data_IF_159589588184
#
_entry.id   IF_159589588184
#
_cell.length_a   1.000
_cell.length_b   1.000
_cell.length_c   1.000
_cell.angle_alpha   90.00
_cell.angle_beta   90.00
_cell.angle_gamma   90.00
#
_symmetry.space_group_name_H-M   'P 1'
#
loop_
_entity.id
_entity.type
_entity.pdbx_description
1 polymer ?
#
# COMPACT_ATOMS: atom_id res chain seq x y z
N UNK A 1 9.74 6.96 4.41
CA UNK A 1 9.50 5.68 4.51
C UNK A 1 10.25 5.54 3.04
N UNK A 2 11.26 4.21 2.97
CA UNK A 2 11.52 3.69 1.71
C UNK A 2 10.48 2.58 1.11
N UNK A 3 10.89 1.78 0.24
CA UNK A 3 9.89 0.70 -0.33
C UNK A 3 10.32 -0.49 0.69
N UNK A 4 11.79 -0.51 0.99
CA UNK A 4 11.90 -1.45 2.01
C UNK A 4 11.08 -1.46 3.41
N UNK A 5 11.07 -0.02 3.93
CA UNK A 5 10.04 -0.34 4.83
C UNK A 5 8.40 -0.63 5.11
N UNK A 6 8.03 -0.06 3.81
CA UNK A 6 6.62 -0.05 3.59
C UNK A 6 6.76 -1.55 3.28
N UNK A 7 7.16 -2.89 3.04
CA UNK A 7 7.49 -4.12 2.72
C UNK A 7 7.46 -4.77 4.00
N UNK A 8 8.29 -4.36 4.77
CA UNK A 8 8.18 -4.58 5.96
C UNK A 8 7.74 -4.17 6.92
N UNK A 9 6.63 -2.96 6.70
CA UNK A 9 5.29 -2.56 7.77
C UNK A 9 4.06 -3.85 7.42
N UNK A 10 4.07 -3.99 5.85
CA UNK A 10 3.01 -4.65 5.82
C UNK A 10 3.23 -6.32 5.67
N UNK A 11 4.25 -6.28 6.12
CA UNK A 11 4.91 -8.34 6.01
C UNK A 11 4.27 -8.72 7.68
N UNK A 12 4.50 -7.60 8.77
CA UNK A 12 4.43 -7.72 10.07
C UNK A 12 3.09 -7.16 10.14
N UNK A 13 2.41 -6.01 9.21
CA UNK A 13 1.40 -6.16 9.83
C UNK A 13 0.09 -6.80 10.18
N UNK A 14 -0.64 -7.05 10.73
CA UNK A 14 -2.04 -8.13 10.33
C UNK A 14 -2.64 -7.37 9.29
N UNK A 15 -2.59 -7.86 8.03
CA UNK A 15 -3.72 -7.31 7.31
C UNK A 15 -5.03 -8.06 6.75
N UNK A 16 -6.20 -6.90 7.14
CA UNK A 16 -7.61 -7.36 6.81
C UNK A 16 -7.76 -8.31 5.56
N UNK A 17 -8.74 -9.33 4.93
CA UNK A 17 -8.50 -9.39 3.99
C UNK A 17 -9.25 -8.29 2.79
N UNK A 18 -10.40 -7.63 2.98
CA UNK A 18 -10.66 -6.70 2.93
C UNK A 18 -10.52 -5.41 3.91
N UNK A 19 -10.53 -4.17 2.91
CA UNK A 19 -10.18 -2.88 3.63
C UNK A 19 -11.18 -1.57 2.77
N UNK A 20 -12.21 -1.16 3.28
CA UNK A 20 -12.79 0.46 2.32
C UNK A 20 -12.14 1.45 3.73
N UNK A 21 -11.35 1.80 2.19
CA UNK A 21 -10.49 3.56 2.83
C UNK A 21 -11.17 4.49 2.45
N UNK A 22 -11.84 4.44 1.75
CA UNK A 22 -13.03 5.77 1.42
C UNK A 22 -13.91 5.05 0.84
N UNK A 23 -15.17 5.83 0.91
CA UNK A 23 -16.41 5.61 -0.32
C UNK A 23 -16.29 4.92 -1.59
N UNK A 24 -15.23 5.84 -2.17
CA UNK A 24 -14.66 5.14 -3.55
C UNK A 24 -13.37 3.96 -3.97
N UNK A 25 -13.23 3.65 -2.29
CA UNK A 25 -12.03 2.90 -2.82
C UNK A 25 -12.00 1.75 -1.53
N UNK A 26 -12.74 0.66 -1.80
CA UNK A 26 -12.15 -0.46 -1.64
C UNK A 26 -11.57 -1.39 -1.81
N UNK A 27 -10.94 -2.17 -0.75
CA UNK A 27 -9.52 -3.28 -1.65
C UNK A 27 -10.09 -4.20 -1.03
N UNK A 28 -10.81 -5.49 -1.75
CA UNK A 28 -11.09 -6.65 -1.27
C UNK A 28 -10.49 -7.68 -1.71
N UNK A 29 -9.28 -7.56 -1.78
CA UNK A 29 -7.68 -8.25 -2.57
C UNK A 29 -6.94 -7.55 -1.86
N UNK A 30 -6.47 -7.77 -0.72
CA UNK A 30 -5.10 -6.83 -0.07
C UNK A 30 -3.84 -7.74 -0.47
N UNK A 31 -3.61 -9.02 -0.49
CA UNK A 31 -2.36 -9.51 -1.09
C UNK A 31 -1.89 -9.15 -2.23
N UNK A 32 -3.05 -9.06 -3.26
CA UNK A 32 -3.48 -8.69 -4.95
C UNK A 32 -2.64 -7.27 -4.89
N UNK A 33 -3.73 -6.29 -4.01
CA UNK A 33 -3.20 -4.88 -4.32
C UNK A 33 -1.94 -4.65 -3.86
N UNK A 34 -0.90 -5.38 -3.07
CA UNK A 34 0.26 -5.01 -2.36
C UNK A 34 0.94 -5.58 -3.40
N UNK A 35 0.97 -6.58 -3.89
CA UNK A 35 2.10 -6.78 -4.52
C UNK A 35 2.00 -6.12 -6.32
N UNK A 36 0.86 -5.52 -6.66
CA UNK A 36 0.63 -4.74 -7.79
C UNK A 36 1.46 -3.35 -7.59
N UNK A 37 0.85 -3.07 -5.91
CA UNK A 37 1.48 -1.66 -5.93
C UNK A 37 2.72 -1.70 -5.63
N UNK A 38 3.34 -3.19 -5.09
CA UNK A 38 5.08 -3.05 -4.76
C UNK A 38 5.58 -3.38 -6.00
N UNK A 39 5.00 -4.13 -6.52
CA UNK A 39 5.78 -4.14 -8.41
C UNK A 39 5.98 -3.24 -8.89
N UNK A 40 5.22 -1.92 -8.99
CA UNK A 40 4.72 -0.87 -9.48
C UNK A 40 5.79 0.17 -9.19
N UNK A 41 6.39 0.44 -7.99
CA UNK A 41 7.12 0.85 -6.88
C UNK A 41 8.76 0.45 -7.47
N UNK A 42 8.89 -1.14 -7.42
CA UNK A 42 10.58 -1.15 -7.91
C UNK A 42 10.29 -0.88 -9.35
N UNK A 43 9.78 -0.90 -9.91
CA UNK A 43 9.88 -0.53 -11.29
C UNK A 43 9.94 0.71 -11.56
N UNK A 44 9.64 1.37 -10.81
CA UNK A 44 9.60 3.27 -11.12
C UNK A 44 11.24 3.38 -10.71
N UNK A 45 11.54 4.18 -11.59
CA UNK A 45 13.22 4.75 -11.92
C UNK A 45 13.16 6.55 -11.25
N UNK A 46 12.35 6.72 -10.37
CA UNK A 46 12.11 8.09 -10.27
C UNK A 46 11.79 8.48 -9.07
N UNK A 47 11.86 9.61 -8.34
CA UNK A 47 10.98 10.05 -7.39
C UNK A 47 9.79 9.02 -6.98
N UNK A 48 10.37 8.63 -5.57
CA UNK A 48 8.93 7.75 -4.66
C UNK A 48 7.98 8.29 -3.96
N UNK A 49 7.88 10.01 -4.16
CA UNK A 49 6.89 11.19 -3.73
C UNK A 49 5.96 10.90 -4.78
N UNK A 50 6.83 10.89 -6.32
CA UNK A 50 6.11 11.37 -7.49
C UNK A 50 5.08 9.89 -7.86
N UNK A 51 5.45 8.55 -7.44
CA UNK A 51 5.02 7.35 -7.64
C UNK A 51 3.19 6.95 -7.42
N UNK A 52 2.04 7.20 -7.94
CA UNK A 52 0.82 6.75 -7.24
C UNK A 52 1.05 5.89 -6.50
N UNK A 53 1.59 4.78 -6.78
CA UNK A 53 1.62 3.69 -5.72
C UNK A 53 1.58 3.67 -4.70
N UNK A 54 2.95 4.73 -4.34
CA UNK A 54 3.64 5.04 -3.07
C UNK A 54 2.38 5.37 -2.47
N UNK A 55 1.67 6.55 -3.24
CA UNK A 55 0.50 7.14 -1.98
C UNK A 55 -0.77 6.55 -1.87
N UNK A 56 -0.99 5.45 -2.86
CA UNK A 56 -1.87 4.27 -2.50
C UNK A 56 -1.85 3.39 -1.17
N UNK A 57 -0.20 2.51 -1.21
CA UNK A 57 0.36 2.37 0.25
C UNK A 57 0.60 3.19 1.34
N UNK A 58 0.53 3.92 1.05
CA UNK A 58 0.45 5.13 2.41
C UNK A 58 -0.93 5.53 2.76
N UNK A 59 -1.52 5.91 1.95
CA UNK A 59 -2.71 6.18 2.35
C UNK A 59 -3.68 4.48 2.98
N UNK A 60 -3.86 3.55 2.25
CA UNK A 60 -3.63 2.03 2.95
C UNK A 60 -3.12 1.74 4.46
N UNK A 61 -1.70 2.22 4.51
CA UNK A 61 -1.17 2.26 6.16
C UNK A 61 -2.18 3.24 6.44
N UNK A 62 -2.41 4.23 6.83
CA UNK A 62 -3.09 4.78 7.42
C UNK A 62 -4.22 4.65 7.59
N UNK A 63 -5.22 4.09 6.54
CA UNK A 63 -6.34 3.35 7.06
C UNK A 63 -6.18 2.61 7.88
N UNK A 64 -4.80 1.59 8.20
CA UNK A 64 -5.07 0.14 8.48
C UNK A 64 -4.69 0.84 10.36
N UNK A 65 -4.02 2.66 10.29
CA UNK A 65 -3.33 2.75 11.73
C UNK A 65 -4.82 3.47 12.28
N UNK A 66 -5.93 4.04 11.32
CA UNK A 66 -7.19 4.45 11.64
C UNK A 66 -7.79 3.80 12.25
N UNK A 67 -8.24 2.60 11.57
CA UNK A 67 -8.76 1.56 12.51
C UNK A 67 -8.81 1.15 14.02
#
# INVERSE_FOLDING_TARGET
>A
MTIEELKEYFDSASLPDEIQITVDMHIFDMPKFLQANIAALERWNKELEKCPSFHRLINLKKALESQ
#
